data_IF_438750272899
#
_entry.id   IF_438750272899
#
_cell.length_a   1.000
_cell.length_b   1.000
_cell.length_c   1.000
_cell.angle_alpha   90.00
_cell.angle_beta   90.00
_cell.angle_gamma   90.00
#
_symmetry.space_group_name_H-M   'P 1'
#
loop_
_entity.id
_entity.type
_entity.pdbx_description
1 polymer ?
#
# COMPACT_ATOMS: atom_id res chain seq x y z
N UNK A 1 10.48 -23.57 1.14
CA UNK A 1 10.86 -23.41 2.30
C UNK A 1 12.00 -22.15 2.39
N UNK A 2 12.07 -20.67 2.59
CA UNK A 2 13.27 -20.24 2.68
C UNK A 2 14.57 -20.56 3.83
N UNK A 3 15.28 -19.85 4.04
CA UNK A 3 16.47 -19.97 5.06
C UNK A 3 16.14 -19.06 5.82
N UNK A 4 16.24 -19.38 7.19
CA UNK A 4 16.23 -18.48 7.92
C UNK A 4 16.62 -17.17 7.49
N UNK A 5 17.76 -17.28 7.00
CA UNK A 5 18.84 -16.45 6.98
C UNK A 5 18.33 -15.41 5.86
N UNK A 6 17.56 -15.81 4.82
CA UNK A 6 16.99 -15.89 3.91
C UNK A 6 15.68 -14.49 4.05
N UNK A 7 14.71 -15.14 5.29
CA UNK A 7 13.91 -13.96 6.13
C UNK A 7 14.88 -12.80 6.91
N UNK A 8 15.44 -12.87 7.50
CA UNK A 8 16.31 -11.95 8.23
C UNK A 8 16.66 -10.92 7.34
N UNK A 9 17.44 -11.19 6.07
CA UNK A 9 17.72 -10.57 5.48
C UNK A 9 16.67 -9.61 4.32
N UNK A 10 15.45 -10.19 4.21
CA UNK A 10 14.37 -9.58 3.67
C UNK A 10 13.86 -8.49 4.63
N UNK A 11 13.28 -8.83 5.93
CA UNK A 11 12.40 -8.07 7.07
C UNK A 11 13.51 -6.86 7.66
N UNK A 12 15.14 -7.08 7.31
CA UNK A 12 16.12 -6.42 8.55
C UNK A 12 15.76 -5.82 9.14
N UNK A 13 15.44 -7.04 10.54
CA UNK A 13 15.02 -6.60 11.32
C UNK A 13 15.70 -5.96 12.73
N UNK A 14 16.99 -6.40 12.11
CA UNK A 14 18.15 -5.66 13.23
C UNK A 14 18.17 -4.18 13.18
N UNK A 15 17.43 -3.29 12.06
CA UNK A 15 17.09 -2.14 12.05
C UNK A 15 16.73 -1.47 12.96
N UNK A 16 16.08 -2.44 13.81
CA UNK A 16 14.73 -1.85 14.96
C UNK A 16 15.46 -2.19 16.24
N UNK A 17 15.24 -1.27 16.93
CA UNK A 17 15.20 -1.59 18.65
C UNK A 17 14.45 -2.40 19.23
N UNK A 18 14.98 -3.46 20.12
CA UNK A 18 14.15 -4.56 20.60
C UNK A 18 12.94 -3.99 21.54
N UNK A 19 12.79 -2.56 22.11
CA UNK A 19 11.38 -2.38 22.77
C UNK A 19 10.14 -1.90 21.29
N UNK A 20 10.70 -1.86 19.63
CA UNK A 20 10.05 -1.26 19.06
C UNK A 20 9.12 -2.73 18.61
N UNK A 21 10.58 -3.96 18.42
CA UNK A 21 9.56 -5.03 18.34
C UNK A 21 8.81 -5.96 19.20
N UNK A 22 8.95 -5.24 20.25
CA UNK A 22 8.61 -5.92 21.65
C UNK A 22 6.77 -5.47 21.76
N UNK A 23 6.54 -3.92 20.96
CA UNK A 23 5.58 -3.17 21.33
C UNK A 23 4.44 -3.52 19.69
N UNK A 24 5.17 -4.35 18.80
CA UNK A 24 4.25 -4.23 17.63
C UNK A 24 2.69 -5.58 18.06
N UNK A 25 3.27 -6.53 18.78
CA UNK A 25 2.07 -7.62 19.12
C UNK A 25 1.24 -6.70 19.92
N UNK A 26 1.60 -5.51 21.16
CA UNK A 26 0.88 -5.29 21.47
C UNK A 26 -0.32 -4.33 20.52
N UNK A 27 0.77 -3.60 20.17
CA UNK A 27 -0.27 -2.49 19.02
C UNK A 27 -1.32 -3.22 17.93
N UNK A 28 -0.73 -4.10 17.60
CA UNK A 28 -1.73 -4.83 16.73
C UNK A 28 -2.90 -5.45 17.50
N UNK A 29 -2.53 -6.20 18.63
CA UNK A 29 -3.69 -6.92 19.48
C UNK A 29 -4.88 -5.51 20.05
N UNK A 30 -3.97 -4.15 20.24
CA UNK A 30 -4.94 -2.89 20.17
C UNK A 30 -5.81 -2.89 19.14
N UNK A 31 -5.48 -2.43 18.22
CA UNK A 31 -5.86 -2.35 16.82
C UNK A 31 -7.29 -3.20 16.85
N UNK A 32 -6.95 -4.49 16.82
CA UNK A 32 -7.94 -5.96 16.37
C UNK A 32 -8.71 -5.66 17.34
N UNK A 33 -8.47 -5.07 18.40
CA UNK A 33 -9.54 -5.32 19.84
C UNK A 33 -11.13 -3.78 19.14
N UNK A 34 -11.04 -3.09 18.75
CA UNK A 34 -11.44 -2.00 17.79
C UNK A 34 -12.04 -2.69 16.63
N UNK A 35 -12.06 -3.55 16.12
CA UNK A 35 -12.63 -4.32 15.13
C UNK A 35 -13.32 -5.67 15.32
N UNK A 36 -13.30 -6.45 16.55
CA UNK A 36 -14.00 -7.29 16.95
C UNK A 36 -12.89 -8.67 16.97
N UNK A 37 -11.38 -8.11 16.63
CA UNK A 37 -10.39 -8.99 16.76
C UNK A 37 -9.86 -9.74 15.59
N UNK A 38 -8.85 -10.30 15.38
CA UNK A 38 -8.39 -11.05 14.27
C UNK A 38 -9.09 -11.75 13.90
N UNK A 39 -8.75 -12.41 11.98
CA UNK A 39 -8.73 -13.92 11.74
C UNK A 39 -8.29 -15.00 12.68
N UNK A 40 -8.96 -15.54 12.76
CA UNK A 40 -7.47 -17.30 13.23
C UNK A 40 -7.54 -17.84 12.12
N UNK A 41 -8.05 -18.00 11.24
CA UNK A 41 -8.01 -18.89 10.81
C UNK A 41 -8.17 -18.06 9.07
N UNK A 42 -8.14 -18.45 7.63
CA UNK A 42 -8.11 -17.59 6.76
C UNK A 42 -10.11 -17.76 6.34
N UNK A 43 -10.66 -18.78 6.92
CA UNK A 43 -12.23 -18.53 6.41
C UNK A 43 -12.85 -18.25 7.38
N UNK A 44 -12.11 -17.30 8.43
CA UNK A 44 -12.88 -15.90 9.10
C UNK A 44 -12.48 -14.38 8.46
N UNK A 45 -12.02 -14.87 7.35
CA UNK A 45 -11.11 -13.42 6.21
C UNK A 45 -12.73 -12.57 6.18
N UNK A 46 -13.65 -13.69 5.75
CA UNK A 46 -15.08 -13.24 5.10
C UNK A 46 -16.08 -12.13 5.71
N UNK A 47 -15.63 -12.42 7.06
CA UNK A 47 -16.66 -12.11 8.28
C UNK A 47 -15.85 -11.18 8.81
N UNK A 48 -14.88 -10.44 8.64
CA UNK A 48 -13.87 -9.73 9.04
C UNK A 48 -13.57 -8.38 8.51
N UNK A 49 -13.85 -7.98 8.20
CA UNK A 49 -13.85 -6.47 6.99
C UNK A 49 -12.60 -5.67 7.72
N UNK A 50 -11.91 -5.10 7.14
CA UNK A 50 -10.50 -4.22 7.84
C UNK A 50 -9.66 -5.27 8.82
N UNK A 51 -9.37 -6.23 8.54
CA UNK A 51 -8.55 -7.36 9.35
C UNK A 51 -7.38 -6.68 8.89
N UNK A 52 -6.62 -6.42 7.91
CA UNK A 52 -5.82 -5.64 7.22
C UNK A 52 -5.16 -4.34 8.66
N UNK A 53 -5.81 -4.10 9.05
CA UNK A 53 -6.18 -2.41 9.37
C UNK A 53 -4.72 -2.29 10.55
N UNK A 54 -4.74 -3.57 11.71
CA UNK A 54 -4.44 -3.04 12.76
C UNK A 54 -2.56 -3.89 12.66
N UNK A 55 -2.17 -4.63 11.54
CA UNK A 55 -1.09 -4.65 10.67
C UNK A 55 -0.51 -3.79 10.09
N UNK A 56 -1.29 -2.88 8.80
CA UNK A 56 -1.32 -1.88 8.44
C UNK A 56 -0.85 -0.46 9.60
N UNK A 57 -1.34 -0.03 10.53
CA UNK A 57 -1.09 0.95 11.49
C UNK A 57 -0.31 0.40 12.67
N UNK A 58 0.12 -0.39 12.58
CA UNK A 58 1.43 -0.94 13.82
C UNK A 58 2.50 -0.99 12.77
N UNK A 59 2.99 -1.83 11.85
CA UNK A 59 3.75 -1.74 10.85
C UNK A 59 4.24 -0.41 9.87
N UNK A 60 3.01 0.81 9.73
CA UNK A 60 2.99 2.13 9.50
C UNK A 60 3.74 2.45 10.74
N UNK A 61 3.53 3.06 11.70
CA UNK A 61 4.16 3.35 12.81
C UNK A 61 5.58 3.24 13.24
N UNK A 62 5.69 1.79 12.66
CA UNK A 62 7.24 1.37 12.83
C UNK A 62 8.34 1.98 11.74
N UNK A 63 7.50 2.29 10.64
CA UNK A 63 8.06 2.44 9.09
C UNK A 63 8.15 4.16 9.48
N UNK A 64 7.08 4.54 8.73
CA UNK A 64 6.83 6.09 8.22
C UNK A 64 5.98 6.81 8.60
N UNK A 65 4.97 6.32 9.70
CA UNK A 65 4.29 7.42 10.89
C UNK A 65 3.01 7.72 10.12
N UNK A 66 2.63 7.58 8.79
CA UNK A 66 1.78 8.68 7.85
C UNK A 66 0.74 8.25 8.34
N UNK A 67 -0.43 6.87 8.77
CA UNK A 67 -1.08 7.16 9.44
C UNK A 67 -1.51 7.61 10.77
N UNK A 68 -0.19 7.33 12.19
CA UNK A 68 -0.82 8.28 13.26
C UNK A 68 -0.79 9.37 12.60
N UNK A 69 0.12 10.23 12.00
CA UNK A 69 0.52 11.73 11.41
C UNK A 69 -1.25 11.93 11.22
N UNK A 70 -1.88 10.86 10.03
CA UNK A 70 -3.31 11.07 9.94
C UNK A 70 -4.50 11.34 10.85
N UNK A 71 -4.11 10.24 11.63
CA UNK A 71 -5.11 9.95 12.62
C UNK A 71 -4.94 11.19 13.68
N UNK A 72 -3.79 11.63 14.03
CA UNK A 72 -3.94 12.58 14.98
C UNK A 72 -4.37 14.04 14.07
N UNK A 73 -4.23 14.54 12.89
CA UNK A 73 -5.17 15.12 12.41
C UNK A 73 -6.52 15.60 12.43
N UNK A 74 -6.64 14.11 12.48
CA UNK A 74 -8.11 13.92 12.33
C UNK A 74 -8.99 14.05 13.26
N UNK A 75 -8.22 13.49 14.56
CA UNK A 75 -8.67 13.53 16.02
C UNK A 75 -8.45 15.02 16.75
N UNK A 76 -7.62 15.88 16.19
CA UNK A 76 -7.72 17.46 16.11
C UNK A 76 -8.05 18.04 15.31
N UNK A 77 -9.13 17.94 14.30
CA UNK A 77 -9.72 18.56 13.41
C UNK A 77 -9.00 19.83 12.91
N UNK A 78 -7.97 19.55 12.41
CA UNK A 78 -6.90 20.88 11.69
C UNK A 78 -5.39 20.44 11.70
N UNK A 79 -5.15 21.01 10.60
CA UNK A 79 -3.60 20.46 10.45
C UNK A 79 -2.59 21.51 10.96
N UNK A 80 -2.99 22.87 11.20
CA UNK A 80 -2.42 23.65 12.41
C UNK A 80 -1.44 22.85 13.20
N UNK A 81 -0.63 22.62 13.50
CA UNK A 81 0.62 22.39 14.57
C UNK A 81 0.86 20.79 14.32
N UNK A 82 0.43 20.10 13.41
CA UNK A 82 1.13 18.79 12.80
C UNK A 82 2.48 18.71 12.85
N UNK A 83 3.30 19.69 12.63
CA UNK A 83 4.44 19.58 12.26
C UNK A 83 4.85 19.10 10.94
N UNK A 84 5.99 18.49 9.97
CA UNK A 84 6.12 18.33 8.53
C UNK A 84 5.49 17.15 8.25
N UNK A 85 4.68 17.01 6.96
CA UNK A 85 4.44 15.49 7.03
C UNK A 85 5.57 14.42 6.40
N UNK A 86 5.13 13.20 7.25
CA UNK A 86 6.51 12.02 7.57
C UNK A 86 6.92 11.70 6.37
N UNK A 87 8.13 11.75 5.80
CA UNK A 87 9.05 11.52 4.48
C UNK A 87 8.82 9.70 4.47
N UNK A 88 8.10 9.73 3.21
CA UNK A 88 8.54 8.38 2.94
C UNK A 88 10.00 8.31 1.84
N UNK A 89 10.79 7.24 1.84
CA UNK A 89 11.56 6.99 1.16
C UNK A 89 11.45 6.07 0.30
N UNK A 90 10.90 6.87 -1.05
CA UNK A 90 10.71 5.65 -2.19
C UNK A 90 11.90 5.13 -2.88
N UNK A 91 11.37 3.41 -2.87
CA UNK A 91 12.71 2.57 -3.54
C UNK A 91 12.39 3.09 -5.04
N UNK A 92 13.79 2.17 -5.50
CA UNK A 92 13.69 1.88 -7.07
C UNK A 92 13.73 0.45 -7.05
N UNK A 93 12.03 0.71 -8.47
CA UNK A 93 11.64 -0.50 -8.96
C UNK A 93 12.68 -1.90 -8.86
N UNK A 94 14.00 -1.62 -9.50
CA UNK A 94 15.05 -2.43 -9.70
C UNK A 94 15.20 -2.56 -8.48
N UNK A 95 15.64 -2.48 -7.45
CA UNK A 95 16.15 -2.63 -6.32
C UNK A 95 15.85 -3.73 -5.58
N UNK A 96 16.89 -4.98 -5.34
CA UNK A 96 16.86 -6.55 -4.96
C UNK A 96 15.57 -6.48 -4.06
N UNK A 97 15.27 -5.28 -3.12
CA UNK A 97 14.38 -5.74 -2.23
C UNK A 97 12.98 -5.76 -2.49
N UNK A 98 12.45 -4.48 -3.67
CA UNK A 98 11.39 -4.09 -4.12
C UNK A 98 11.23 -5.71 -4.87
N UNK A 99 12.39 -5.92 -5.51
CA UNK A 99 11.84 -7.39 -6.43
C UNK A 99 11.06 -8.98 -5.72
N UNK A 100 11.79 -8.26 -4.58
CA UNK A 100 10.96 -9.28 -3.01
C UNK A 100 9.42 -9.16 -3.18
N UNK A 101 9.21 -8.35 -3.08
CA UNK A 101 7.68 -7.20 -3.17
C UNK A 101 7.02 -7.73 -4.34
N UNK A 102 7.68 -7.79 -5.11
CA UNK A 102 7.23 -7.94 -6.88
C UNK A 102 6.88 -9.09 -6.96
N UNK A 103 7.95 -10.46 -6.32
CA UNK A 103 7.49 -11.66 -6.47
C UNK A 103 7.00 -12.06 -5.34
N UNK A 104 6.18 -10.87 -4.26
CA UNK A 104 5.02 -11.71 -3.18
C UNK A 104 4.19 -11.39 -4.31
N UNK A 105 3.59 -10.60 -5.00
CA UNK A 105 2.58 -10.54 -5.74
C UNK A 105 2.32 -10.90 -6.92
N UNK A 106 3.32 -11.31 -7.60
CA UNK A 106 3.45 -12.31 -8.45
C UNK A 106 3.06 -14.08 -8.05
N UNK A 107 3.42 -14.32 -6.40
CA UNK A 107 2.88 -15.34 -6.35
C UNK A 107 1.43 -15.38 -5.49
N UNK A 108 1.04 -14.37 -5.20
CA UNK A 108 -0.84 -14.17 -5.28
C UNK A 108 -1.28 -14.37 -5.91
N UNK A 109 -0.93 -13.62 -7.50
CA UNK A 109 -1.84 -14.11 -8.41
C UNK A 109 -1.41 -15.25 -9.00
N UNK A 110 -0.63 -16.38 -8.86
CA UNK A 110 0.21 -17.52 -8.90
C UNK A 110 -1.06 -18.32 -8.97
N UNK A 111 -2.41 -17.87 -9.06
CA UNK A 111 -3.69 -19.39 -8.47
C UNK A 111 -4.28 -19.13 -9.91
N UNK A 112 -5.14 -20.55 -9.82
CA UNK A 112 -5.76 -20.56 -11.25
C UNK A 112 -7.34 -19.83 -11.32
N UNK A 113 -7.90 -19.58 -10.45
CA UNK A 113 -9.41 -18.73 -10.20
C UNK A 113 -8.77 -17.53 -9.79
N UNK A 114 -7.25 -16.69 -9.83
CA UNK A 114 -6.82 -15.53 -9.43
C UNK A 114 -6.90 -14.58 -10.93
N UNK A 115 -7.55 -13.55 -10.45
CA UNK A 115 -7.06 -12.10 -11.30
C UNK A 115 -6.61 -10.94 -10.40
N UNK A 116 -6.42 -9.93 -11.28
CA UNK A 116 -6.11 -8.61 -10.27
C UNK A 116 -6.95 -7.87 -9.54
N UNK A 117 -8.90 -8.00 -10.45
CA UNK A 117 -9.77 -7.52 -9.92
C UNK A 117 -10.35 -8.22 -8.57
N UNK A 118 -9.89 -9.66 -8.31
CA UNK A 118 -10.42 -10.09 -7.12
C UNK A 118 -9.41 -10.34 -6.01
N UNK A 119 -7.76 -10.15 -6.39
CA UNK A 119 -7.22 -9.50 -5.44
C UNK A 119 -7.40 -7.91 -4.96
N UNK A 120 -7.66 -7.44 -5.52
CA UNK A 120 -8.41 -6.21 -5.13
C UNK A 120 -8.94 -5.73 -4.46
N UNK A 121 -10.07 -6.65 -4.73
CA UNK A 121 -11.32 -6.76 -4.10
C UNK A 121 -11.22 -7.53 -2.52
N UNK A 122 -10.55 -8.08 -2.47
CA UNK A 122 -9.65 -9.56 -0.98
C UNK A 122 -8.69 -7.85 -0.47
N UNK A 123 -7.75 -7.14 -1.21
CA UNK A 123 -7.26 -6.36 -0.31
C UNK A 123 -8.25 -5.00 0.29
N UNK A 124 -9.03 -4.92 -0.20
CA UNK A 124 -10.27 -3.65 -0.16
C UNK A 124 -11.07 -4.12 0.78
N UNK A 125 -10.99 -5.58 1.13
CA UNK A 125 -12.05 -5.94 2.28
C UNK A 125 -10.89 -5.84 3.03
N UNK A 126 -9.88 -6.41 3.59
CA UNK A 126 -9.22 -6.49 4.36
C UNK A 126 -8.91 -5.47 4.91
N UNK A 127 -8.47 -3.83 4.21
CA UNK A 127 -8.23 -2.75 4.73
C UNK A 127 -9.79 -1.69 5.11
N UNK A 128 -10.75 -2.80 4.68
CA UNK A 128 -12.29 -1.45 5.11
C UNK A 128 -12.41 -0.89 4.62
N UNK A 129 -11.82 -0.96 2.79
CA UNK A 129 -11.77 0.47 1.78
C UNK A 129 -13.03 -0.49 0.85
N UNK A 130 -13.55 -1.34 1.09
CA UNK A 130 -14.85 -2.28 0.70
C UNK A 130 -15.51 -2.46 1.62
N UNK A 131 -17.44 -2.34 0.88
CA UNK A 131 -18.23 -3.02 2.01
C UNK A 131 -18.70 -4.21 1.45
N UNK A 132 -18.30 -4.49 0.62
CA UNK A 132 -18.71 -6.10 0.12
C UNK A 132 -17.66 -6.65 -0.20
N UNK A 133 -17.97 -8.26 0.44
CA UNK A 133 -16.85 -8.77 0.88
C UNK A 133 -16.77 -9.80 -0.90
N UNK A 134 -14.87 -10.09 -1.07
CA UNK A 134 -15.00 -10.58 -2.09
C UNK A 134 -15.12 -11.56 -2.65
N UNK A 135 -15.85 -11.86 -3.52
CA UNK A 135 -16.28 -12.72 -4.38
C UNK A 135 -15.48 -13.88 -4.75
N UNK A 136 -14.97 -14.52 -4.03
CA UNK A 136 -13.47 -15.74 -4.39
C UNK A 136 -13.64 -17.03 -3.55
N UNK A 137 -13.63 -18.15 -4.13
CA UNK A 137 -12.89 -18.98 -3.07
C UNK A 137 -12.28 -19.11 -1.95
N UNK A 138 -12.66 -20.18 -1.31
CA UNK A 138 -11.72 -20.49 0.03
C UNK A 138 -10.49 -20.73 0.04
N UNK A 139 -10.06 -21.71 -1.13
CA UNK A 139 -8.87 -21.89 -1.94
C UNK A 139 -8.14 -20.64 -2.20
N UNK A 140 -8.93 -19.30 -2.84
CA UNK A 140 -7.71 -18.88 -3.50
C UNK A 140 -7.67 -17.36 -2.09
N UNK A 141 -9.11 -17.42 -1.04
CA UNK A 141 -8.47 -16.67 -0.37
C UNK A 141 -7.54 -17.31 0.91
N UNK A 142 -7.40 -18.74 0.83
CA UNK A 142 -6.46 -19.17 1.46
C UNK A 142 -5.04 -19.42 1.21
N UNK A 143 -5.14 -18.89 -0.36
CA UNK A 143 -3.59 -18.99 -1.28
C UNK A 143 -3.33 -17.17 -1.24
N UNK A 144 -4.29 -16.57 -0.62
CA UNK A 144 -3.78 -14.75 -0.19
C UNK A 144 -3.68 -14.35 0.66
N UNK A 145 -4.06 -15.03 1.48
CA UNK A 145 -4.06 -15.44 3.08
C UNK A 145 -1.94 -16.05 2.90
N UNK A 146 -2.12 -16.64 2.43
CA UNK A 146 -0.55 -17.14 2.83
C UNK A 146 0.68 -16.75 2.24
N UNK A 147 0.01 -16.15 1.28
CA UNK A 147 1.35 -15.42 0.11
C UNK A 147 1.49 -14.27 0.56
N UNK A 148 0.26 -13.18 0.76
CA UNK A 148 0.26 -11.55 0.83
C UNK A 148 0.80 -11.05 2.11
N UNK A 149 2.35 -10.55 2.07
CA UNK A 149 2.96 -10.35 2.91
C UNK A 149 2.40 -8.61 3.32
N UNK A 150 2.13 -7.60 4.36
CA UNK A 150 1.68 -6.18 4.11
C UNK A 150 3.08 -5.63 4.58
N UNK A 151 4.14 -6.28 5.23
CA UNK A 151 5.13 -5.42 5.98
C UNK A 151 6.13 -5.25 4.74
N UNK A 152 6.06 -6.48 3.67
CA UNK A 152 6.95 -6.59 2.44
C UNK A 152 6.88 -5.00 1.52
N UNK A 153 5.40 -4.32 1.39
CA UNK A 153 4.98 -4.06 0.73
C UNK A 153 5.03 -2.57 1.59
N UNK A 154 5.01 -2.30 3.08
CA UNK A 154 5.58 -1.01 3.25
C UNK A 154 6.91 -0.52 3.66
N UNK A 155 7.68 -1.70 3.60
CA UNK A 155 9.30 -1.56 4.20
C UNK A 155 9.83 -1.28 2.87
N UNK A 156 9.57 -1.53 1.58
CA UNK A 156 10.00 -1.29 0.06
C UNK A 156 8.87 -0.30 -0.35
N UNK A 157 8.69 0.85 -0.09
CA UNK A 157 7.98 1.74 -0.99
C UNK A 157 7.95 1.98 -2.59
N UNK A 158 7.02 1.41 -3.32
CA UNK A 158 6.91 1.83 -4.25
C UNK A 158 5.49 1.40 -5.16
N UNK A 159 5.80 1.84 -6.94
CA UNK A 159 4.74 1.94 -7.39
C UNK A 159 4.37 0.14 -7.51
N UNK A 160 4.35 -0.35 -7.00
CA UNK A 160 4.07 -1.96 -6.94
C UNK A 160 2.76 -2.60 -7.87
N UNK A 161 1.78 -1.49 -7.51
CA UNK A 161 0.06 -1.92 -8.50
C UNK A 161 0.34 -1.85 -9.67
N UNK A 162 0.93 -0.43 -10.43
CA UNK A 162 0.95 -0.31 -11.60
C UNK A 162 1.55 -1.42 -12.44
N UNK A 163 2.24 -1.77 -12.30
CA UNK A 163 3.36 -3.26 -12.24
C UNK A 163 2.78 -4.44 -12.77
N UNK A 164 2.25 -4.57 -11.76
CA UNK A 164 1.34 -5.73 -11.55
C UNK A 164 0.02 -6.03 -12.46
N UNK A 165 -0.44 -4.24 -12.44
CA UNK A 165 -1.78 -4.26 -13.74
C UNK A 165 -1.10 -4.36 -15.16
N UNK A 166 0.65 -3.77 -15.05
CA UNK A 166 1.21 -3.75 -16.59
C UNK A 166 1.38 -5.36 -16.86
N UNK A 167 2.08 -6.27 -16.34
CA UNK A 167 1.79 -7.39 -16.18
C UNK A 167 0.82 -8.40 -16.83
N UNK A 168 0.06 -7.85 -15.98
CA UNK A 168 -1.68 -8.76 -16.01
C UNK A 168 -2.48 -8.52 -17.37
N UNK A 169 -1.89 -7.02 -17.96
CA UNK A 169 -2.88 -6.86 -19.05
C UNK A 169 -2.03 -6.54 -20.53
N UNK A 170 -0.63 -6.83 -20.02
CA UNK A 170 -0.03 -6.84 -21.51
C UNK A 170 0.43 -7.93 -21.97
N UNK A 171 -0.32 -9.28 -21.69
CA UNK A 171 -0.18 -10.48 -22.10
C UNK A 171 -1.14 -10.97 -23.29
N UNK A 172 -0.83 -11.47 -24.14
CA UNK A 172 -2.07 -11.97 -25.23
C UNK A 172 -2.48 -10.68 -26.09
N UNK A 173 -4.06 -10.96 -26.19
CA UNK A 173 -4.85 -9.95 -27.08
C UNK A 173 -5.11 -8.99 -26.92
N UNK A 174 -4.84 -8.92 -25.39
CA UNK A 174 -4.93 -7.21 -24.81
C UNK A 174 -3.56 -6.41 -24.23
N UNK A 175 -2.65 -6.70 -25.40
CA UNK A 175 -1.44 -6.05 -25.66
C UNK A 175 -1.63 -5.23 -25.79
N UNK A 176 -2.39 -4.13 -26.94
CA UNK A 176 -2.61 -3.14 -27.67
C UNK A 176 -3.70 -2.27 -26.45
N UNK A 177 -4.77 -2.77 -25.39
CA UNK A 177 -4.99 -1.90 -24.74
C UNK A 177 -4.84 -2.41 -23.42
N UNK A 178 -3.30 -2.17 -23.37
CA UNK A 178 -2.51 -2.23 -21.92
C UNK A 178 -2.41 -1.43 -20.88
N UNK A 179 -2.06 -1.68 -19.68
CA UNK A 179 -1.38 -0.52 -18.79
C UNK A 179 -0.31 -0.22 -19.18
N UNK A 180 -0.30 0.89 -19.28
CA UNK A 180 1.76 1.48 -19.25
C UNK A 180 1.76 2.80 -18.29
N UNK A 181 2.25 2.27 -17.35
CA UNK A 181 2.48 2.64 -15.93
C UNK A 181 3.59 4.36 -16.20
N UNK A 182 3.71 5.31 -16.12
CA UNK A 182 5.01 6.10 -16.12
C UNK A 182 6.09 5.63 -15.18
N UNK A 183 7.20 5.17 -15.87
CA UNK A 183 8.21 4.81 -14.79
C UNK A 183 8.51 5.42 -13.44
N UNK A 184 8.73 4.73 -12.64
CA UNK A 184 8.58 5.58 -11.17
C UNK A 184 9.29 6.99 -11.01
N UNK A 185 10.51 6.95 -11.33
CA UNK A 185 11.52 7.40 -11.23
C UNK A 185 11.42 9.00 -12.13
N UNK A 186 10.61 8.61 -13.18
CA UNK A 186 10.25 9.74 -14.28
C UNK A 186 9.35 10.46 -13.21
N UNK A 187 8.31 9.85 -12.68
CA UNK A 187 7.44 10.24 -11.63
C UNK A 187 7.53 11.10 -10.84
N UNK A 188 9.05 10.86 -9.60
CA UNK A 188 9.44 11.62 -8.40
C UNK A 188 10.35 12.65 -8.92
N UNK A 189 10.99 12.67 -10.01
CA UNK A 189 11.68 13.98 -10.74
C UNK A 189 10.66 14.78 -11.03
N UNK A 190 9.19 14.26 -11.75
CA UNK A 190 8.25 15.47 -12.24
C UNK A 190 7.63 15.82 -10.70
N UNK A 191 7.54 15.35 -9.75
CA UNK A 191 7.11 15.98 -8.59
C UNK A 191 8.03 16.92 -7.93
N UNK A 192 9.28 16.62 -8.34
CA UNK A 192 10.37 17.01 -7.60
C UNK A 192 10.64 18.58 -8.65
N UNK A 193 10.08 18.74 -10.13
CA UNK A 193 10.18 19.64 -10.45
C UNK A 193 9.18 20.77 -10.24
N UNK A 194 7.82 20.27 -9.80
CA UNK A 194 6.65 20.74 -9.40
C UNK A 194 7.02 21.02 -7.92
N UNK A 195 6.86 20.37 -7.61
CA UNK A 195 7.48 20.78 -5.70
C UNK A 195 7.93 22.29 -5.81
N UNK A 196 9.41 22.46 -6.08
CA UNK A 196 10.31 23.22 -6.40
C UNK A 196 10.94 23.65 -5.20
N UNK A 197 11.56 24.64 -4.87
CA UNK A 197 11.82 25.18 -3.47
C UNK A 197 10.81 25.89 -2.61
N UNK A 198 9.57 25.33 -2.82
CA UNK A 198 8.45 25.73 -2.01
C UNK A 198 8.42 25.22 -0.21
N UNK A 199 8.25 26.43 0.17
CA UNK A 199 7.90 26.17 1.53
C UNK A 199 7.32 24.73 2.17
N UNK A 200 7.28 23.96 2.71
CA UNK A 200 7.30 22.69 2.68
C UNK A 200 5.18 22.79 3.63
N UNK A 201 5.54 24.47 5.05
CA UNK A 201 4.54 24.05 5.09
C UNK A 201 2.88 25.00 4.59
N UNK A 202 3.49 25.71 3.17
CA UNK A 202 2.93 26.11 2.03
C UNK A 202 2.19 25.30 1.52
N UNK A 203 3.05 24.18 1.21
CA UNK A 203 3.04 22.86 0.36
C UNK A 203 1.83 21.98 0.69
N UNK A 204 2.35 21.92 2.28
CA UNK A 204 1.28 20.72 2.21
C UNK A 204 -0.46 20.88 2.42
N UNK A 205 -1.09 22.19 2.19
CA UNK A 205 -1.79 23.05 2.35
C UNK A 205 -2.45 23.12 0.68
N UNK A 206 -2.00 22.95 -0.43
CA UNK A 206 -1.87 23.18 -1.96
C UNK A 206 -2.38 21.65 -2.27
N UNK A 207 -3.38 21.64 -3.49
CA UNK A 207 -3.84 20.85 -3.90
C UNK A 207 -3.11 20.38 -5.03
N UNK A 208 -2.65 18.71 -5.61
CA UNK A 208 -2.27 18.33 -6.56
C UNK A 208 -3.61 17.24 -7.06
N UNK A 209 -3.69 17.42 -9.16
CA UNK A 209 -4.38 16.56 -9.57
C UNK A 209 -3.54 15.48 -10.80
N UNK A 210 -3.96 14.85 -10.53
CA UNK A 210 -3.45 13.94 -11.92
C UNK A 210 -4.75 13.48 -12.61
N UNK A 211 -4.60 13.99 -13.90
CA UNK A 211 -6.32 13.44 -14.65
C UNK A 211 -6.22 12.26 -15.03
N UNK A 212 -4.97 11.60 -14.67
CA UNK A 212 -5.16 10.07 -15.56
C UNK A 212 -3.84 9.19 -15.00
N UNK A 213 -4.60 9.42 -13.65
CA UNK A 213 -3.48 8.92 -12.22
C UNK A 213 -3.11 7.39 -12.22
N UNK A 214 -4.09 6.57 -13.23
CA UNK A 214 -3.65 5.01 -12.92
C UNK A 214 -3.96 4.63 -11.71
N UNK A 215 -2.83 3.94 -11.58
CA UNK A 215 -2.56 3.23 -10.03
C UNK A 215 -1.84 4.27 -9.17
N UNK A 216 -2.17 5.64 -9.16
CA UNK A 216 -1.22 6.98 -8.44
C UNK A 216 0.45 6.60 -8.95
N UNK A 217 0.90 6.35 -9.87
CA UNK A 217 2.40 6.57 -9.90
C UNK A 217 2.75 7.86 -9.23
N UNK A 218 2.30 9.05 -9.95
CA UNK A 218 2.48 10.40 -9.64
C UNK A 218 1.68 10.78 -8.52
N UNK A 219 0.39 10.53 -7.92
CA UNK A 219 0.23 11.27 -6.90
C UNK A 219 1.13 10.40 -5.41
N UNK A 220 1.21 9.21 -5.48
CA UNK A 220 2.20 8.52 -4.00
C UNK A 220 3.28 9.51 -3.84
N UNK A 221 4.47 9.87 -4.56
CA UNK A 221 5.67 10.44 -4.37
C UNK A 221 4.94 11.93 -4.31
N UNK A 222 3.81 12.43 -4.49
CA UNK A 222 3.95 14.07 -4.23
C UNK A 222 2.97 13.99 -2.77
N UNK A 223 2.47 13.06 -2.45
CA UNK A 223 2.11 12.60 -0.26
C UNK A 223 3.38 12.74 0.23
N UNK A 224 4.53 13.13 -0.67
CA UNK A 224 5.65 13.45 0.40
C UNK A 224 5.30 14.71 0.82
N UNK A 225 4.05 15.68 -0.60
CA UNK A 225 4.86 17.02 -0.26
C UNK A 225 3.16 17.91 -0.14
N UNK A 226 2.01 17.19 -0.55
CA UNK A 226 1.06 17.15 -0.54
C UNK A 226 -0.23 16.88 0.35
N UNK A 227 -1.46 17.59 1.17
CA UNK A 227 -2.10 16.46 1.36
C UNK A 227 -3.80 16.48 1.31
N UNK A 228 -3.90 17.23 -0.15
CA UNK A 228 -4.72 16.74 -0.89
C UNK A 228 -4.29 16.45 -2.38
N UNK A 229 -4.37 15.09 -2.42
CA UNK A 229 -4.94 14.69 -4.20
C UNK A 229 -5.86 14.35 -4.96
N UNK A 230 -6.06 14.74 -5.92
CA UNK A 230 -7.05 14.46 -6.82
C UNK A 230 -6.86 13.22 -7.53
N UNK A 231 -7.51 12.16 -8.23
CA UNK A 231 -7.06 11.42 -8.91
C UNK A 231 -8.26 11.17 -9.71
N UNK A 232 -8.19 11.08 -11.11
CA UNK A 232 -9.45 10.44 -12.03
C UNK A 232 -8.91 9.37 -13.20
N UNK A 233 -9.54 8.71 -13.51
CA UNK A 233 -8.52 7.56 -14.31
C UNK A 233 -10.09 7.07 -15.12
N UNK A 234 -10.02 6.97 -16.31
CA UNK A 234 -11.05 5.82 -16.82
C UNK A 234 -11.31 4.13 -16.76
N UNK A 235 -10.04 3.45 -16.15
CA UNK A 235 -10.00 2.54 -15.86
C UNK A 235 -10.35 1.98 -14.40
N UNK A 236 -11.26 1.44 -14.25
CA UNK A 236 -12.10 1.09 -12.90
C UNK A 236 -10.83 0.66 -12.11
N UNK A 237 -10.46 -0.40 -12.60
CA UNK A 237 -9.50 -1.39 -11.68
C UNK A 237 -8.27 -0.70 -11.50
N UNK A 238 -7.81 0.38 -12.29
CA UNK A 238 -6.62 1.34 -12.42
C UNK A 238 -6.55 2.29 -10.91
N UNK A 239 -7.87 2.81 -10.58
CA UNK A 239 -8.41 3.12 -9.63
C UNK A 239 -8.53 2.70 -8.21
N UNK A 240 -9.18 1.91 -8.36
CA UNK A 240 -9.05 0.76 -7.47
C UNK A 240 -7.72 -0.07 -6.88
N UNK A 241 -6.54 0.02 -7.69
CA UNK A 241 -5.62 -0.11 -7.10
C UNK A 241 -4.56 0.99 -6.87
N UNK A 242 -4.99 2.07 -7.18
CA UNK A 242 -4.64 3.53 -6.92
C UNK A 242 -5.36 3.56 -5.20
N UNK A 243 -5.61 3.62 -4.94
CA UNK A 243 -6.81 3.24 -3.50
C UNK A 243 -6.22 2.56 -2.75
N UNK A 244 -5.70 1.28 -3.20
CA UNK A 244 -5.39 0.49 -2.20
C UNK A 244 -3.38 0.84 -2.13
N UNK A 245 -3.35 1.25 -2.93
CA UNK A 245 -1.77 2.29 -2.65
C UNK A 245 -1.91 2.86 -1.69
N UNK A 246 -2.90 4.20 -2.09
CA UNK A 246 -3.06 5.19 -1.39
C UNK A 246 -3.09 4.46 0.42
N UNK A 247 -4.05 3.46 0.34
CA UNK A 247 -4.16 2.52 1.99
C UNK A 247 -2.86 2.35 2.38
N UNK A 248 -1.76 1.85 1.55
CA UNK A 248 -0.36 1.73 2.03
C UNK A 248 0.71 3.00 2.42
N UNK A 249 0.49 3.56 2.08
CA UNK A 249 1.42 4.71 1.98
C UNK A 249 0.81 6.22 2.35
N UNK A 250 -0.04 6.73 1.50
CA UNK A 250 -0.74 7.65 2.05
C UNK A 250 -2.20 7.67 2.51
N UNK A 251 -2.55 7.87 3.60
CA UNK A 251 -3.88 8.02 4.07
C UNK A 251 -4.84 8.83 3.24
N UNK A 252 -6.34 8.23 2.52
CA UNK A 252 -7.47 8.78 2.19
C UNK A 252 -8.15 9.83 3.44
#
# INVERSE_FOLDING_TARGET
>A
MSKPQDKKHLYRIDRFSVEQLARLPHEIAGYAQAIGGLPQHHSEVFEKRGWLLPFLFAYDDLLWGRWRYWTDILEKGTIEGSGPIPQIEWKDTSSHQAEATKKMFAKCLQHYDSNIDTFADWLLWGMAGSIEAPRISESLNEHYYKEFDLFLVLDNPTDYLSHVLCDETGKGYKSGLGYYPTPFNITRMMVEICHGDGDPEHMKRQSVLDSCVGCGATLLPASNYFLRGYGQDISGIAVKLCTIQFYFYAPL
#
